data_IF_862155354659
#
_entry.id   IF_862155354659
#
_cell.length_a   1.000
_cell.length_b   1.000
_cell.length_c   1.000
_cell.angle_alpha   90.00
_cell.angle_beta   90.00
_cell.angle_gamma   90.00
#
_symmetry.space_group_name_H-M   'P 1'
#
loop_
_entity.id
_entity.type
_entity.pdbx_description
1 polymer ?
#
# COMPACT_ATOMS: atom_id res chain seq x y z
N UNK A 1 11.50 24.02 7.36
CA UNK A 1 11.60 23.12 8.06
C UNK A 1 11.86 22.13 6.99
N UNK A 2 12.79 21.40 6.64
CA UNK A 2 13.07 19.71 6.11
C UNK A 2 11.92 19.16 6.01
N UNK A 3 11.35 18.58 4.87
CA UNK A 3 10.56 17.46 5.06
C UNK A 3 11.33 16.03 5.33
N UNK A 4 10.43 15.45 6.31
CA UNK A 4 10.50 14.32 7.27
C UNK A 4 10.37 12.92 5.98
N UNK A 5 11.49 12.76 5.40
CA UNK A 5 11.85 12.17 3.86
C UNK A 5 11.95 10.37 5.30
N UNK A 6 12.38 10.11 6.16
CA UNK A 6 11.89 9.27 6.71
C UNK A 6 10.85 8.25 7.31
N UNK A 7 9.86 9.22 7.25
CA UNK A 7 8.49 9.29 8.30
C UNK A 7 7.09 9.02 6.69
N UNK A 8 7.77 9.71 5.74
CA UNK A 8 7.48 9.37 4.14
C UNK A 8 7.79 8.23 3.59
N UNK A 9 9.11 8.02 3.57
CA UNK A 9 9.49 6.46 3.59
C UNK A 9 8.75 5.24 4.03
N UNK A 10 8.96 5.33 5.38
CA UNK A 10 8.22 4.53 6.03
C UNK A 10 6.75 4.28 5.84
N UNK A 11 5.57 5.09 5.36
CA UNK A 11 4.33 5.52 5.53
C UNK A 11 4.48 4.42 4.01
N UNK A 12 5.12 5.10 3.22
CA UNK A 12 5.01 4.89 1.31
C UNK A 12 5.47 3.63 1.36
N UNK A 13 6.39 3.01 1.68
CA UNK A 13 7.30 1.96 1.28
C UNK A 13 6.60 0.67 1.92
N UNK A 14 6.22 0.79 3.22
CA UNK A 14 5.01 0.07 3.96
C UNK A 14 3.69 -0.57 3.46
N UNK A 15 3.81 -2.29 3.13
CA UNK A 15 2.53 -2.54 2.82
C UNK A 15 1.42 -2.44 3.89
N UNK A 16 0.32 -2.80 2.41
CA UNK A 16 -1.13 -2.52 3.70
C UNK A 16 -2.63 -1.99 2.52
N UNK A 17 -2.12 -3.34 1.50
CA UNK A 17 -3.85 -2.76 1.38
C UNK A 17 -5.05 -3.12 2.03
N UNK A 18 -6.47 -2.56 0.81
CA UNK A 18 -7.70 -2.21 1.85
C UNK A 18 -7.94 -3.78 2.57
N UNK A 19 -8.22 -3.93 3.80
CA UNK A 19 -8.63 -4.58 4.90
C UNK A 19 -7.25 -5.48 5.24
N UNK A 20 -6.01 -4.85 5.04
CA UNK A 20 -4.84 -5.67 5.39
C UNK A 20 -3.87 -4.35 6.04
N UNK A 21 -4.23 -3.56 6.77
CA UNK A 21 -3.57 -2.11 6.74
C UNK A 21 -2.42 -2.29 8.05
N UNK A 22 -2.27 -3.66 8.81
CA UNK A 22 -1.73 -3.44 10.46
C UNK A 22 -0.45 -3.08 10.41
N UNK A 23 0.37 -3.55 9.52
CA UNK A 23 1.65 -3.09 8.96
C UNK A 23 2.14 -1.60 9.29
N UNK A 24 1.54 -1.07 8.08
CA UNK A 24 1.20 0.60 8.15
C UNK A 24 0.96 1.15 9.08
N UNK A 25 -0.51 0.47 9.83
CA UNK A 25 -0.78 0.47 11.65
C UNK A 25 -0.20 0.82 12.35
N UNK A 26 0.57 0.09 12.31
CA UNK A 26 2.03 0.08 13.50
C UNK A 26 3.37 1.04 12.99
N UNK A 27 3.53 1.43 11.68
CA UNK A 27 4.33 2.14 11.52
C UNK A 27 3.56 4.24 12.25
N UNK A 28 2.06 4.10 11.83
CA UNK A 28 1.43 5.13 11.98
C UNK A 28 1.45 5.19 13.61
N UNK A 29 0.96 4.59 14.15
CA UNK A 29 1.42 4.21 15.79
C UNK A 29 2.41 4.56 16.46
N UNK A 30 3.22 4.31 15.74
CA UNK A 30 4.69 4.40 16.13
C UNK A 30 5.41 6.02 16.35
N UNK A 31 4.70 6.69 14.86
CA UNK A 31 4.88 8.08 15.06
C UNK A 31 4.18 9.05 15.29
N UNK A 32 2.27 8.78 16.32
CA UNK A 32 1.16 9.16 16.49
C UNK A 32 1.46 9.10 17.85
N UNK A 33 1.90 7.86 18.49
CA UNK A 33 1.31 7.82 19.74
C UNK A 33 2.03 8.66 20.55
N UNK A 34 3.30 9.23 20.35
CA UNK A 34 4.28 9.91 20.94
C UNK A 34 3.37 11.92 21.25
N UNK A 35 2.46 11.91 20.43
CA UNK A 35 1.76 13.35 20.08
C UNK A 35 0.52 13.14 20.66
N UNK A 36 -0.20 11.98 21.35
CA UNK A 36 -1.57 12.10 21.42
C UNK A 36 -1.26 11.68 22.87
N UNK A 37 -2.78 11.54 23.89
CA UNK A 37 -3.05 11.39 24.82
C UNK A 37 -3.36 9.90 25.34
N UNK A 38 -4.01 9.01 24.37
CA UNK A 38 -4.63 8.02 24.33
C UNK A 38 -4.36 7.48 23.05
N UNK A 39 -4.51 6.38 22.22
CA UNK A 39 -3.94 5.64 21.52
C UNK A 39 -5.14 4.17 21.52
N UNK A 40 -6.38 4.27 20.34
CA UNK A 40 -6.98 2.78 19.88
C UNK A 40 -7.70 2.39 19.05
N UNK A 41 -7.13 1.07 18.49
CA UNK A 41 -7.80 0.76 17.50
C UNK A 41 -9.41 -0.27 17.41
N UNK A 42 -10.22 0.67 16.37
CA UNK A 42 -11.56 -0.05 16.20
C UNK A 42 -11.89 -1.27 15.43
N UNK A 43 -12.82 -1.70 15.72
CA UNK A 43 -13.21 -3.00 15.28
C UNK A 43 -12.99 -3.32 13.59
N UNK A 44 -12.98 -2.31 13.02
CA UNK A 44 -12.37 -2.71 12.01
C UNK A 44 -11.15 -2.28 10.90
N UNK A 45 -9.84 -1.73 12.14
CA UNK A 45 -8.98 -1.72 12.11
C UNK A 45 -8.39 -0.16 12.24
N UNK A 46 -9.12 1.05 12.29
CA UNK A 46 -8.72 2.60 12.35
C UNK A 46 -7.87 2.52 13.76
N UNK A 47 -6.96 3.46 13.17
CA UNK A 47 -5.90 3.75 14.30
C UNK A 47 -6.61 5.23 15.07
N UNK A 48 -7.35 5.20 16.54
CA UNK A 48 -7.79 6.57 16.64
C UNK A 48 -6.73 6.70 17.84
N UNK A 49 -5.51 8.02 17.55
CA UNK A 49 -5.39 9.66 17.96
C UNK A 49 -6.14 9.97 18.96
N UNK A 50 -6.41 9.91 20.36
CA UNK A 50 -7.07 11.08 20.90
C UNK A 50 -6.22 12.04 21.74
N UNK A 51 -6.30 13.93 21.54
CA UNK A 51 -5.31 14.45 22.12
C UNK A 51 -6.42 15.35 22.79
N UNK A 52 -6.59 15.60 24.23
CA UNK A 52 -7.31 16.05 24.98
C UNK A 52 -7.27 17.68 24.77
N UNK A 53 -8.63 18.19 24.39
CA UNK A 53 -8.86 19.77 24.25
C UNK A 53 -8.98 20.54 26.01
N UNK A 54 -8.73 21.78 25.96
CA UNK A 54 -8.68 22.24 26.53
C UNK A 54 -10.39 23.40 26.77
N UNK A 55 -11.28 22.95 26.49
CA UNK A 55 -12.25 23.63 26.23
C UNK A 55 -13.17 23.92 24.73
N UNK A 56 -12.26 23.87 23.85
CA UNK A 56 -12.48 24.21 22.73
C UNK A 56 -13.55 23.07 21.73
N UNK A 57 -13.70 23.47 20.66
CA UNK A 57 -14.22 22.60 19.39
C UNK A 57 -13.64 21.27 19.36
N UNK A 58 -14.17 19.79 19.13
CA UNK A 58 -14.08 18.81 18.65
C UNK A 58 -13.86 18.46 17.26
N UNK A 59 -12.56 18.46 16.60
CA UNK A 59 -11.93 17.76 15.50
C UNK A 59 -11.12 16.57 14.95
N UNK A 60 -12.26 16.02 14.12
CA UNK A 60 -11.48 14.51 13.82
C UNK A 60 -10.80 15.17 12.40
N UNK A 61 -9.62 14.59 12.03
CA UNK A 61 -8.59 14.55 11.42
C UNK A 61 -8.73 13.33 10.64
N UNK A 62 -9.19 12.78 9.61
CA UNK A 62 -8.91 10.94 9.00
C UNK A 62 -8.21 11.31 7.55
N UNK A 63 -7.02 10.29 7.55
CA UNK A 63 -6.50 10.14 6.63
C UNK A 63 -6.32 8.96 6.16
N UNK A 64 -7.04 7.68 4.95
CA UNK A 64 -6.65 6.85 4.62
C UNK A 64 -4.76 5.93 4.98
N UNK A 65 -5.07 4.58 5.37
CA UNK A 65 -4.01 3.83 5.55
C UNK A 65 -3.28 3.23 4.30
N UNK A 66 -4.46 2.72 3.61
CA UNK A 66 -4.88 1.73 3.01
C UNK A 66 -4.09 2.09 1.62
N UNK A 67 -4.04 0.93 0.76
CA UNK A 67 -3.54 1.34 -0.74
C UNK A 67 -3.82 0.31 -1.40
N UNK A 68 -3.59 0.86 -2.73
CA UNK A 68 -4.51 -0.16 -4.02
C UNK A 68 -3.35 -1.40 -3.80
N UNK A 69 -4.14 -2.69 -4.21
CA UNK A 69 -2.89 -3.81 -4.60
C UNK A 69 -3.96 -4.80 -5.13
N UNK A 70 -3.59 -5.86 -4.55
CA UNK A 70 -4.38 -6.96 -5.17
C UNK A 70 -4.04 -8.12 -3.82
N UNK A 71 -4.55 -8.89 -4.73
CA UNK A 71 -4.74 -11.13 -3.99
C UNK A 71 -4.97 -11.71 -4.77
N UNK A 72 -4.08 -12.53 -4.44
CA UNK A 72 -3.83 -14.29 -5.48
C UNK A 72 -5.17 -14.54 -5.51
N UNK A 73 -5.75 -15.11 -6.93
CA UNK A 73 -6.82 -15.28 -6.98
C UNK A 73 -6.56 -16.86 -7.35
N UNK A 74 -5.77 -16.78 -7.90
CA UNK A 74 -4.97 -18.51 -8.56
C UNK A 74 -3.93 -18.74 -8.70
N UNK A 75 -3.33 -19.66 -8.69
CA UNK A 75 -2.34 -20.34 -8.60
C UNK A 75 -2.14 -21.25 -9.94
N UNK A 76 -1.87 -21.19 -11.16
CA UNK A 76 -1.71 -22.00 -12.38
C UNK A 76 -0.41 -22.92 -12.08
N UNK A 77 -0.95 -23.85 -13.32
CA UNK A 77 -0.04 -25.32 -13.32
C UNK A 77 1.38 -24.91 -13.29
N UNK A 78 2.01 -23.72 -14.21
CA UNK A 78 3.33 -23.53 -14.32
C UNK A 78 3.91 -22.85 -12.85
N UNK A 79 2.50 -22.18 -12.41
CA UNK A 79 3.17 -21.47 -10.82
C UNK A 79 2.97 -20.17 -11.05
N UNK A 80 2.45 -19.81 -11.98
CA UNK A 80 2.20 -18.12 -12.43
C UNK A 80 0.47 -17.51 -11.11
N UNK A 81 0.97 -16.66 -10.86
CA UNK A 81 -0.16 -16.11 -10.40
C UNK A 81 -1.05 -15.42 -10.89
N UNK A 82 -2.08 -15.70 -10.81
CA UNK A 82 -3.24 -14.79 -11.14
C UNK A 82 -3.96 -14.01 -9.93
N UNK A 83 -4.47 -12.61 -10.38
CA UNK A 83 -4.65 -11.83 -8.83
C UNK A 83 -5.87 -11.31 -9.38
N UNK A 84 -6.66 -11.09 -8.68
CA UNK A 84 -8.11 -10.33 -8.21
C UNK A 84 -7.06 -8.77 -7.76
N UNK A 85 -7.94 -7.26 -7.85
CA UNK A 85 -8.00 -6.06 -7.80
C UNK A 85 -8.06 -5.99 -6.66
N UNK A 86 -7.91 -5.51 -5.73
CA UNK A 86 -8.28 -4.12 -4.60
C UNK A 86 -8.02 -2.71 -4.88
N UNK A 87 -9.11 -2.31 -5.02
CA UNK A 87 -8.73 -0.47 -5.79
C UNK A 87 -8.80 -0.69 -7.19
N UNK A 88 -8.85 0.63 -7.88
CA UNK A 88 -8.85 1.01 -8.91
C UNK A 88 -7.24 0.86 -9.92
N UNK A 89 -6.63 0.30 -10.93
CA UNK A 89 -5.52 -0.03 -11.74
C UNK A 89 -5.98 -0.15 -13.04
N UNK A 90 -5.51 0.60 -14.00
CA UNK A 90 -5.24 0.54 -15.17
C UNK A 90 -4.12 -0.25 -15.23
N UNK A 91 -4.17 -1.30 -16.08
CA UNK A 91 -3.57 -2.83 -16.30
C UNK A 91 -2.26 -2.35 -17.50
N UNK A 92 -2.50 -1.21 -18.00
CA UNK A 92 -1.30 -0.73 -18.86
C UNK A 92 -0.11 -0.29 -17.79
N UNK A 93 -0.57 0.45 -17.08
CA UNK A 93 0.50 0.77 -15.82
C UNK A 93 1.33 -0.62 -15.00
N UNK A 94 0.84 -1.70 -15.41
CA UNK A 94 1.10 -2.67 -14.38
C UNK A 94 1.92 -3.73 -15.42
N UNK A 95 2.09 -3.44 -16.75
CA UNK A 95 3.06 -3.94 -17.84
C UNK A 95 4.66 -4.05 -17.03
N UNK A 96 5.54 -5.03 -16.73
CA UNK A 96 6.59 -5.35 -16.31
C UNK A 96 6.86 -4.58 -15.25
N UNK A 97 5.53 -3.98 -14.43
CA UNK A 97 6.07 -4.05 -12.59
C UNK A 97 6.47 -4.84 -12.12
N UNK A 98 7.46 -4.52 -11.28
CA UNK A 98 7.97 -5.43 -9.87
C UNK A 98 6.66 -5.06 -8.57
N UNK A 99 6.41 -6.54 -7.87
CA UNK A 99 5.57 -6.46 -7.11
C UNK A 99 6.38 -7.29 -5.55
N UNK A 100 5.31 -7.18 -4.59
CA UNK A 100 5.78 -8.17 -3.69
C UNK A 100 4.53 -9.17 -2.97
N UNK A 101 4.83 -10.48 -2.93
CA UNK A 101 4.25 -10.81 -2.90
C UNK A 101 3.93 -11.12 -0.98
N UNK A 102 3.40 -10.86 0.00
CA UNK A 102 3.28 -10.92 0.86
C UNK A 102 2.52 -12.55 1.66
N UNK A 103 3.17 -13.63 2.08
CA UNK A 103 2.74 -15.03 2.21
C UNK A 103 2.04 -14.63 4.03
N UNK A 104 1.52 -15.79 3.96
CA UNK A 104 1.37 -15.90 5.78
C UNK A 104 2.20 -16.18 6.37
N UNK A 105 3.04 -16.76 5.93
CA UNK A 105 4.58 -17.43 6.51
C UNK A 105 5.27 -15.84 6.90
N UNK A 106 4.88 -14.70 6.40
CA UNK A 106 5.37 -13.24 7.18
C UNK A 106 6.61 -13.76 5.55
N UNK A 107 6.79 -14.02 5.17
CA UNK A 107 7.89 -13.69 3.80
C UNK A 107 7.23 -12.95 2.89
N UNK A 108 8.27 -11.80 1.89
CA UNK A 108 7.75 -10.99 0.91
C UNK A 108 8.29 -11.70 0.08
N UNK A 109 8.15 -12.03 -1.12
CA UNK A 109 8.26 -12.91 -2.39
C UNK A 109 8.37 -11.87 -3.46
N UNK A 110 9.49 -11.53 -4.16
CA UNK A 110 9.30 -10.20 -5.22
C UNK A 110 8.90 -10.91 -6.90
N UNK A 111 8.06 -10.47 -7.30
CA UNK A 111 7.82 -10.77 -8.60
C UNK A 111 7.45 -9.91 -9.99
N UNK A 112 7.34 -9.94 -10.93
CA UNK A 112 7.20 -9.13 -11.77
C UNK A 112 5.89 -9.39 -12.56
N UNK A 113 5.05 -8.29 -13.11
CA UNK A 113 3.61 -8.62 -13.86
C UNK A 113 4.00 -8.90 -15.43
N UNK A 114 3.61 -9.57 -16.23
CA UNK A 114 3.84 -10.37 -17.75
C UNK A 114 2.66 -10.21 -18.10
N UNK A 115 2.92 -9.82 -18.96
CA UNK A 115 1.78 -10.24 -20.21
C UNK A 115 1.51 -11.58 -20.52
N UNK A 116 0.32 -12.41 -20.66
CA UNK A 116 0.17 -13.78 -20.90
C UNK A 116 -0.12 -13.56 -22.73
N UNK A 117 0.28 -12.36 -23.00
CA UNK A 117 0.14 -12.45 -24.81
C UNK A 117 1.35 -12.50 -25.40
N UNK A 118 1.73 -12.64 -26.81
CA UNK A 118 2.39 -12.72 -27.46
C UNK A 118 3.62 -11.55 -27.20
N UNK A 119 4.87 -11.50 -27.41
CA UNK A 119 5.50 -10.16 -27.51
C UNK A 119 5.58 -9.57 -29.02
N UNK A 120 5.22 -8.21 -29.04
CA UNK A 120 4.97 -7.50 -29.96
C UNK A 120 5.62 -8.04 -31.64
N UNK A 121 7.07 -8.26 -31.18
CA UNK A 121 7.35 -8.31 -32.64
C UNK A 121 7.18 -9.93 -33.14
N UNK A 122 6.00 -10.37 -32.38
CA UNK A 122 5.80 -11.70 -33.17
C UNK A 122 4.32 -11.73 -33.37
N UNK A 123 3.64 -10.45 -33.12
CA UNK A 123 2.47 -10.16 -33.28
C UNK A 123 2.10 -9.41 -34.87
N UNK A 124 0.81 -10.08 -35.14
CA UNK A 124 0.17 -9.70 -36.64
C UNK A 124 -0.42 -8.68 -36.64
N UNK A 125 -0.33 -7.54 -37.59
CA UNK A 125 -1.07 -6.43 -37.84
C UNK A 125 -2.27 -6.68 -37.52
N UNK A 126 -2.94 -5.80 -36.21
CA UNK A 126 -4.32 -6.12 -35.94
C UNK A 126 -4.29 -6.92 -34.39
N UNK A 127 -3.26 -7.67 -34.30
CA UNK A 127 -3.44 -8.72 -33.15
C UNK A 127 -3.41 -8.30 -31.87
N UNK A 128 -3.31 -6.73 -31.77
CA UNK A 128 -3.08 -6.15 -30.31
C UNK A 128 -4.42 -5.71 -30.16
N UNK A 129 -4.82 -6.09 -28.70
CA UNK A 129 -5.99 -5.81 -27.93
C UNK A 129 -5.89 -4.70 -26.70
N UNK A 130 -6.91 -4.30 -26.52
CA UNK A 130 -7.37 -3.80 -25.27
C UNK A 130 -6.57 -4.72 -24.20
N UNK A 131 -5.79 -4.60 -23.34
CA UNK A 131 -5.31 -5.28 -21.91
C UNK A 131 -6.06 -5.00 -20.95
N UNK A 132 -6.51 -6.12 -20.40
CA UNK A 132 -6.76 -6.34 -19.35
C UNK A 132 -6.27 -6.50 -17.92
N UNK A 133 -6.89 -6.78 -17.13
CA UNK A 133 -5.79 -7.43 -15.70
C UNK A 133 -6.08 -9.00 -16.01
N UNK A 134 -6.70 -9.83 -16.23
CA UNK A 134 -7.16 -11.19 -16.59
C UNK A 134 -5.87 -11.67 -17.94
N UNK A 135 -5.45 -10.54 -18.74
CA UNK A 135 -4.43 -11.16 -19.71
C UNK A 135 -3.11 -10.60 -19.18
N UNK A 136 -3.05 -10.54 -17.65
CA UNK A 136 -1.53 -10.08 -16.98
C UNK A 136 -1.56 -11.33 -16.19
N UNK A 137 -0.09 -11.70 -15.54
CA UNK A 137 -0.11 -12.67 -14.20
C UNK A 137 1.10 -12.29 -13.62
N UNK A 138 0.99 -12.51 -12.18
CA UNK A 138 2.93 -12.48 -11.81
C UNK A 138 3.60 -13.70 -11.41
N UNK A 139 4.75 -13.48 -12.63
CA UNK A 139 5.86 -14.26 -12.22
C UNK A 139 6.67 -14.11 -11.16
N UNK A 140 6.87 -15.11 -10.17
CA UNK A 140 7.97 -15.20 -8.84
C UNK A 140 9.55 -15.46 -9.49
N UNK A 141 9.79 -16.43 -10.98
CA UNK A 141 10.74 -16.70 -11.19
C UNK A 141 11.12 -18.15 -10.54
N UNK A 142 10.01 -19.12 -9.77
CA UNK A 142 10.57 -20.03 -8.73
C UNK A 142 9.35 -21.38 -9.63
N UNK A 143 10.12 -22.65 -9.67
CA UNK A 143 9.44 -23.51 -9.54
C UNK A 143 8.26 -23.76 -9.14
N UNK A 144 6.82 -24.34 -10.12
CA UNK A 144 5.33 -24.53 -9.94
C UNK A 144 5.15 -25.08 -8.49
N UNK A 145 5.79 -26.03 -8.04
CA UNK A 145 5.66 -26.85 -6.86
C UNK A 145 6.11 -26.05 -5.52
N UNK A 146 7.17 -25.05 -5.59
CA UNK A 146 7.52 -24.29 -4.50
C UNK A 146 6.85 -23.28 -4.61
N UNK A 147 6.50 -22.68 -5.58
CA UNK A 147 4.90 -21.28 -5.40
C UNK A 147 3.97 -21.47 -4.90
N UNK A 148 3.46 -22.96 -5.45
CA UNK A 148 2.21 -23.53 -4.55
C UNK A 148 2.40 -23.83 -2.88
N UNK A 149 3.70 -24.44 -2.53
CA UNK A 149 4.29 -24.57 -1.23
C UNK A 149 4.02 -23.11 -0.31
N UNK A 150 4.55 -22.10 -1.12
CA UNK A 150 4.86 -21.06 -0.63
C UNK A 150 3.24 -19.94 -0.78
N UNK A 151 2.57 -19.59 -1.55
CA UNK A 151 1.49 -18.78 -1.75
C UNK A 151 0.66 -19.75 -1.91
N UNK A 152 -0.58 -18.58 -1.24
CA UNK A 152 -1.84 -18.98 -0.98
C UNK A 152 -2.76 -18.18 -2.26
N UNK A 153 -4.31 -18.73 -2.11
CA UNK A 153 -5.27 -17.56 -2.58
C UNK A 153 -5.38 -17.20 -1.58
N UNK A 154 -5.79 -15.31 -1.82
CA UNK A 154 -5.79 -14.58 -0.74
C UNK A 154 -4.82 -13.85 -0.24
N UNK A 155 -3.44 -14.05 -0.73
CA UNK A 155 -2.68 -13.29 -0.21
C UNK A 155 -2.00 -12.19 -0.70
N UNK A 156 -1.87 -11.26 -0.27
CA UNK A 156 -1.94 -9.71 -0.66
C UNK A 156 -0.56 -9.98 -1.64
N UNK A 157 -0.48 -8.87 -2.52
CA UNK A 157 -0.01 -8.23 -3.40
C UNK A 157 0.14 -7.02 -3.68
N UNK A 158 1.30 -6.46 -3.50
CA UNK A 158 1.56 -4.75 -3.73
C UNK A 158 3.11 -4.27 -4.31
N UNK A 159 2.49 -3.24 -5.06
CA UNK A 159 3.72 -2.51 -6.03
C UNK A 159 4.89 -2.49 -5.30
N UNK A 160 6.23 -2.96 -5.71
CA UNK A 160 7.30 -2.83 -5.25
C UNK A 160 8.08 -1.47 -5.74
N UNK A 161 7.95 -0.30 -5.15
CA UNK A 161 8.17 0.77 -5.65
C UNK A 161 8.80 1.50 -4.14
N UNK A 162 10.06 2.21 -4.09
CA UNK A 162 10.50 3.29 -3.67
C UNK A 162 10.16 4.46 -3.17
N UNK A 163 10.41 5.33 -2.06
CA UNK A 163 10.27 6.73 -2.44
C UNK A 163 11.59 7.19 -3.09
N UNK A 164 11.36 7.91 -3.99
CA UNK A 164 12.97 8.80 -4.90
C UNK A 164 12.52 10.43 -4.63
N UNK A 165 13.84 10.90 -4.07
CA UNK A 165 13.25 12.36 -5.04
C UNK A 165 13.51 12.98 -5.96
N UNK A 166 12.94 13.49 -7.02
CA UNK A 166 12.75 14.40 -8.02
C UNK A 166 13.12 15.19 -7.97
N UNK A 167 14.01 16.28 -7.75
CA UNK A 167 14.02 18.01 -7.86
C UNK A 167 13.53 17.83 -6.36
N UNK A 168 12.40 18.81 -6.32
CA UNK A 168 11.81 19.84 -5.36
C UNK A 168 10.34 18.80 -5.38
N UNK A 169 10.20 17.71 -5.83
CA UNK A 169 8.90 16.73 -5.58
C UNK A 169 9.74 15.35 -5.30
N UNK A 170 8.61 14.49 -4.97
CA UNK A 170 8.89 12.67 -4.76
C UNK A 170 7.84 11.73 -5.61
N UNK A 171 8.40 10.76 -5.89
CA UNK A 171 7.53 9.38 -6.60
C UNK A 171 7.83 8.50 -5.65
N UNK A 172 6.62 7.86 -5.46
CA UNK A 172 6.34 7.06 -4.41
C UNK A 172 4.82 6.14 -4.84
N UNK A 173 4.75 4.75 -4.30
CA UNK A 173 3.68 4.03 -4.18
C UNK A 173 2.80 5.13 -3.23
N UNK A 174 1.62 4.87 -3.05
CA UNK A 174 0.61 4.81 -1.98
C UNK A 174 1.03 6.16 -1.79
N UNK A 175 1.32 7.56 -2.32
CA UNK A 175 0.91 8.54 -1.73
C UNK A 175 -0.43 8.99 -1.41
N UNK A 176 -1.37 8.69 -2.59
CA UNK A 176 -2.61 8.09 -2.12
C UNK A 176 -3.16 7.43 -0.80
N UNK A 177 -3.47 7.50 0.22
CA UNK A 177 -3.34 9.15 0.89
C UNK A 177 -2.66 8.99 2.07
N UNK A 178 -1.31 8.68 2.34
CA UNK A 178 0.20 8.13 3.21
C UNK A 178 0.46 9.52 3.09
N UNK A 179 0.36 10.75 2.43
CA UNK A 179 0.83 11.80 2.16
C UNK A 179 -0.33 12.77 3.34
N UNK A 180 -1.76 12.41 3.42
CA UNK A 180 -2.70 12.81 4.02
C UNK A 180 -2.10 12.34 5.74
N UNK A 181 -1.85 11.54 6.03
CA UNK A 181 -1.49 10.65 6.82
C UNK A 181 0.02 11.29 7.81
N UNK A 182 0.73 11.98 6.33
CA UNK A 182 1.76 12.43 6.98
C UNK A 182 1.78 13.75 7.38
N UNK A 183 0.81 14.30 7.04
CA UNK A 183 0.61 15.74 7.25
C UNK A 183 -0.39 16.24 8.79
N UNK A 184 -1.23 14.62 8.33
CA UNK A 184 -1.76 14.82 9.69
C UNK A 184 -1.03 14.71 11.20
N UNK A 185 0.44 13.44 11.03
CA UNK A 185 1.01 13.81 11.93
C UNK A 185 2.41 14.65 12.63
N UNK A 186 2.90 15.42 11.10
CA UNK A 186 3.07 16.36 11.14
C UNK A 186 2.86 17.42 11.98
N UNK A 187 1.31 17.80 11.29
CA UNK A 187 0.07 19.17 11.66
C UNK A 187 0.23 18.51 13.52
N UNK A 188 0.09 17.25 13.84
CA UNK A 188 -0.54 17.52 15.17
C UNK A 188 1.29 17.86 15.97
N UNK A 189 2.25 17.19 15.46
CA UNK A 189 3.56 17.40 15.92
C UNK A 189 3.97 18.73 16.44
N UNK A 190 3.49 19.58 15.32
CA UNK A 190 3.26 21.19 14.69
C UNK A 190 2.76 21.91 16.07
N UNK A 191 1.22 21.48 15.84
CA UNK A 191 0.52 21.84 17.11
C UNK A 191 0.52 22.04 18.22
N UNK A 192 1.97 22.64 18.93
CA UNK A 192 2.04 22.43 20.51
C UNK A 192 0.72 23.16 21.52
N UNK A 193 0.48 24.04 20.44
CA UNK A 193 -0.81 24.73 21.70
C UNK A 193 -2.11 25.05 21.18
N UNK A 194 -3.25 23.89 21.51
CA UNK A 194 -4.27 24.22 20.83
C UNK A 194 -5.30 23.63 22.12
N UNK A 195 -6.74 24.21 22.17
CA UNK A 195 -7.82 24.49 22.72
C UNK A 195 -8.86 23.46 22.29
N UNK A 196 -8.23 23.05 21.02
CA UNK A 196 -8.80 22.01 20.58
C UNK A 196 -9.20 20.61 21.14
N UNK A 197 -9.61 19.18 21.04
CA UNK A 197 -10.17 18.23 21.56
C UNK A 197 -9.80 17.67 19.70
N UNK A 198 -8.73 16.77 19.54
CA UNK A 198 -8.57 16.52 18.59
C UNK A 198 -8.75 14.93 18.49
N UNK A 199 -8.96 14.51 17.19
CA UNK A 199 -9.46 12.55 16.81
C UNK A 199 -8.61 12.83 15.82
N UNK A 200 -7.10 12.45 15.59
CA UNK A 200 -6.42 11.94 14.26
C UNK A 200 -6.79 10.23 13.81
N UNK A 201 -7.66 10.08 13.21
CA UNK A 201 -8.03 8.54 12.70
C UNK A 201 -7.16 8.65 11.38
N UNK A 202 -6.04 7.84 11.48
CA UNK A 202 -5.78 6.87 10.45
C UNK A 202 -6.37 5.69 10.01
N UNK A 203 -7.32 5.81 9.12
CA UNK A 203 -8.38 4.89 8.82
C UNK A 203 -8.02 3.77 7.46
#
# INVERSE_FOLDING_TARGET
>A
MPVDMQLLRDLTQTPGIASREDKVREVVATHLGPLVDDLSVDALGNLIGHRKGKGGPRIAIAAHIDEIGFLVRHVDDNGFLRVQRVGGFDPRVLVAQRVQVHTRQGDSLPGVFQPASKPIHLMQPGEAKDLKLEDLFVDLGMAPDKVKEQVRIGDMVTLDRDLVAVGDTVVSKALDDRVGVYVMIEGIRKATESTAEIFAVAT
#
